data_IF_598353397088
#
_entry.id   IF_598353397088
#
_cell.length_a   1.000
_cell.length_b   1.000
_cell.length_c   1.000
_cell.angle_alpha   90.00
_cell.angle_beta   90.00
_cell.angle_gamma   90.00
#
_symmetry.space_group_name_H-M   'P 1'
#
loop_
_entity.id
_entity.type
_entity.pdbx_description
1 polymer ?
#
# COMPACT_ATOMS: atom_id res chain seq x y z
N UNK A 1 35.70 -43.55 -65.55
CA UNK A 1 34.64 -42.72 -63.95
C UNK A 1 35.15 -42.01 -63.05
N UNK A 2 34.65 -40.48 -63.22
CA UNK A 2 35.34 -39.96 -61.68
C UNK A 2 34.20 -39.77 -60.70
N UNK A 3 34.30 -40.52 -59.47
CA UNK A 3 33.66 -40.67 -58.28
C UNK A 3 33.36 -39.01 -57.98
N UNK A 4 31.85 -38.71 -57.58
CA UNK A 4 31.50 -37.65 -57.04
C UNK A 4 31.56 -37.01 -55.59
N UNK A 5 32.74 -37.52 -54.71
CA UNK A 5 32.76 -36.94 -53.58
C UNK A 5 32.22 -35.59 -53.35
N UNK A 6 30.70 -35.62 -52.58
CA UNK A 6 30.53 -34.56 -52.14
C UNK A 6 31.03 -34.13 -51.17
N UNK A 7 31.21 -32.73 -50.57
CA UNK A 7 32.08 -32.05 -49.42
C UNK A 7 30.94 -31.71 -48.57
N UNK A 8 31.21 -32.58 -47.64
CA UNK A 8 30.83 -32.35 -46.37
C UNK A 8 31.37 -30.85 -45.61
N UNK A 9 29.80 -29.96 -45.73
CA UNK A 9 29.76 -28.80 -45.57
C UNK A 9 30.15 -28.60 -44.15
N UNK A 10 31.26 -28.45 -43.63
CA UNK A 10 31.88 -28.16 -42.35
C UNK A 10 31.21 -26.52 -41.59
N UNK A 11 30.44 -26.49 -40.87
CA UNK A 11 30.09 -25.55 -40.41
C UNK A 11 30.72 -25.26 -39.39
N UNK A 12 30.75 -23.95 -40.03
CA UNK A 12 32.44 -22.72 -39.14
C UNK A 12 31.71 -22.72 -37.77
N UNK A 13 32.46 -23.32 -36.93
CA UNK A 13 32.63 -23.52 -35.14
C UNK A 13 32.19 -21.98 -34.57
N UNK A 14 32.79 -21.11 -35.12
CA UNK A 14 32.45 -19.56 -34.89
C UNK A 14 31.00 -18.67 -35.37
N UNK A 15 30.36 -19.51 -36.42
CA UNK A 15 28.66 -19.23 -36.68
C UNK A 15 28.02 -19.86 -35.44
N UNK A 16 28.43 -20.75 -35.05
CA UNK A 16 27.45 -21.63 -34.11
C UNK A 16 28.29 -20.95 -32.52
N UNK A 17 29.24 -20.33 -32.28
CA UNK A 17 29.44 -19.54 -31.42
C UNK A 17 29.01 -18.61 -31.33
N UNK A 18 28.69 -17.84 -32.71
CA UNK A 18 28.33 -16.30 -32.49
C UNK A 18 26.51 -16.21 -32.25
N UNK A 19 26.38 -17.68 -33.17
CA UNK A 19 24.57 -17.65 -33.54
C UNK A 19 24.17 -17.69 -31.61
N UNK A 20 24.70 -19.02 -31.38
CA UNK A 20 24.50 -18.81 -29.55
C UNK A 20 24.73 -17.74 -28.79
N UNK A 21 25.54 -16.72 -28.96
CA UNK A 21 25.51 -15.69 -27.82
C UNK A 21 24.82 -14.57 -28.55
N UNK A 22 24.40 -14.30 -30.19
CA UNK A 22 23.41 -13.59 -30.20
C UNK A 22 21.92 -14.32 -29.46
N UNK A 23 21.42 -15.37 -29.65
CA UNK A 23 20.55 -15.84 -29.16
C UNK A 23 20.32 -15.97 -27.74
N UNK A 24 21.80 -16.03 -26.63
CA UNK A 24 21.83 -15.73 -25.72
C UNK A 24 21.65 -13.83 -25.01
N UNK A 25 21.69 -13.25 -25.94
CA UNK A 25 21.55 -11.99 -25.68
C UNK A 25 19.95 -11.21 -25.94
N UNK A 26 19.56 -11.91 -26.85
CA UNK A 26 18.42 -11.79 -27.39
C UNK A 26 16.97 -12.75 -26.02
N UNK A 27 17.74 -13.25 -25.31
CA UNK A 27 17.43 -13.93 -24.13
C UNK A 27 16.78 -12.97 -23.06
N UNK A 28 18.42 -12.82 -22.88
CA UNK A 28 18.59 -11.65 -21.49
C UNK A 28 17.77 -10.61 -21.58
N UNK A 29 17.85 -10.03 -23.06
CA UNK A 29 17.19 -8.47 -23.36
C UNK A 29 15.58 -8.94 -23.10
N UNK A 30 14.75 -9.89 -23.49
CA UNK A 30 13.37 -10.23 -23.54
C UNK A 30 13.04 -10.68 -22.15
N UNK A 31 14.01 -11.44 -21.11
CA UNK A 31 13.60 -11.73 -20.08
C UNK A 31 13.89 -10.08 -19.22
N UNK A 32 14.61 -9.06 -19.32
CA UNK A 32 14.94 -7.99 -18.55
C UNK A 32 14.10 -6.77 -18.94
N UNK A 33 13.11 -6.93 -20.37
CA UNK A 33 11.87 -6.58 -20.91
C UNK A 33 11.01 -7.05 -20.26
N UNK A 34 10.82 -8.04 -20.27
CA UNK A 34 9.78 -8.82 -19.11
C UNK A 34 9.63 -8.58 -17.54
N UNK A 35 11.10 -8.29 -17.20
CA UNK A 35 10.75 -8.18 -15.58
C UNK A 35 10.66 -6.37 -15.44
N UNK A 36 11.04 -5.74 -16.34
CA UNK A 36 11.20 -4.61 -16.60
C UNK A 36 9.55 -4.21 -16.75
N UNK A 37 8.98 -4.67 -17.42
CA UNK A 37 7.15 -4.64 -17.57
C UNK A 37 6.47 -5.13 -16.68
N UNK A 38 6.97 -6.29 -15.80
CA UNK A 38 6.48 -6.80 -14.40
C UNK A 38 6.47 -5.89 -13.53
N UNK A 39 7.26 -4.89 -13.31
CA UNK A 39 7.85 -3.93 -12.31
C UNK A 39 7.42 -2.46 -13.04
N UNK A 40 6.79 -2.38 -13.74
CA UNK A 40 5.99 -1.08 -14.53
C UNK A 40 4.64 -1.39 -14.80
N UNK A 41 4.55 -2.41 -14.87
CA UNK A 41 3.11 -2.45 -15.00
C UNK A 41 2.40 -3.38 -14.17
N UNK A 42 2.71 -4.47 -13.31
CA UNK A 42 2.34 -5.11 -11.98
C UNK A 42 2.15 -4.17 -11.08
N UNK A 43 0.89 -3.06 -10.62
CA UNK A 43 0.74 -2.85 -9.38
C UNK A 43 1.32 -3.59 -8.29
N UNK A 44 2.24 -2.54 -7.28
CA UNK A 44 2.62 -3.11 -6.11
C UNK A 44 0.97 -3.64 -5.74
N UNK A 45 1.05 -5.09 -5.62
CA UNK A 45 -0.40 -5.05 -5.17
C UNK A 45 -0.68 -5.22 -3.43
N UNK A 46 0.32 -4.38 -2.49
CA UNK A 46 0.42 -4.10 -1.35
C UNK A 46 0.69 -3.11 -0.56
N UNK A 47 -0.36 -2.63 -0.38
CA UNK A 47 -0.59 -1.43 0.54
C UNK A 47 -1.43 -0.15 -0.47
N UNK A 48 -2.27 -0.27 -1.33
CA UNK A 48 -3.06 0.97 -1.92
C UNK A 48 -3.54 1.83 -0.74
N UNK A 49 -4.23 1.20 0.70
CA UNK A 49 -4.70 1.69 1.63
C UNK A 49 -3.89 2.18 2.48
N UNK A 50 -2.77 2.11 2.96
CA UNK A 50 -1.34 2.77 3.38
C UNK A 50 -0.69 3.77 2.35
N UNK A 51 -0.50 3.50 1.29
CA UNK A 51 -0.33 4.86 0.33
C UNK A 51 -1.47 6.00 0.24
N UNK A 52 -2.52 5.96 -0.42
CA UNK A 52 -3.81 6.34 0.29
C UNK A 52 -3.50 7.34 1.75
N UNK A 53 -3.61 6.20 2.57
CA UNK A 53 -3.48 6.90 4.12
C UNK A 53 -2.49 7.56 3.95
N UNK A 54 -1.30 7.71 3.76
CA UNK A 54 0.02 8.81 3.62
C UNK A 54 -0.52 9.99 2.18
N UNK A 55 -1.01 10.14 1.76
CA UNK A 55 -1.47 10.79 0.63
C UNK A 55 -2.66 12.11 1.45
N UNK A 56 -3.38 11.11 2.06
CA UNK A 56 -4.52 12.09 2.87
C UNK A 56 -4.28 12.68 4.44
N UNK A 57 -3.17 11.69 4.48
CA UNK A 57 -2.91 12.54 5.98
C UNK A 57 -1.70 13.77 5.85
N UNK A 58 -1.26 14.33 4.41
CA UNK A 58 -0.72 15.28 3.66
C UNK A 58 -1.82 16.45 3.55
N UNK A 59 -2.74 15.79 2.63
CA UNK A 59 -3.69 16.46 2.06
C UNK A 59 -4.45 17.59 3.32
N UNK A 60 -4.95 18.99 2.39
CA UNK A 60 -5.83 19.40 2.85
C UNK A 60 -7.33 18.52 2.64
N UNK A 61 -8.35 18.52 4.11
CA UNK A 61 -9.25 17.73 4.18
C UNK A 61 -10.67 18.80 4.01
N UNK A 62 -11.23 18.39 3.46
CA UNK A 62 -13.22 18.76 3.49
C UNK A 62 -13.61 17.52 4.77
N UNK A 63 -14.02 17.84 5.81
CA UNK A 63 -14.93 17.09 6.49
C UNK A 63 -15.73 16.59 6.15
N UNK A 64 -16.76 15.61 6.19
CA UNK A 64 -17.98 14.99 6.14
C UNK A 64 -19.13 15.29 7.58
N UNK A 65 -17.80 15.37 8.80
CA UNK A 65 -18.24 15.87 9.87
C UNK A 65 -17.12 16.41 10.68
N UNK A 66 -17.47 17.66 11.21
CA UNK A 66 -16.40 18.47 12.05
C UNK A 66 -16.25 18.23 13.57
N UNK A 67 -14.97 18.45 13.84
CA UNK A 67 -15.03 17.51 15.21
C UNK A 67 -16.05 16.70 16.33
N UNK A 68 -16.52 15.71 15.69
CA UNK A 68 -17.49 14.38 15.78
C UNK A 68 -16.91 14.19 17.09
N UNK A 69 -18.08 13.89 18.69
CA UNK A 69 -18.22 13.11 19.67
C UNK A 69 -17.72 11.28 19.11
N UNK A 70 -17.75 11.13 20.24
CA UNK A 70 -17.39 9.41 19.75
C UNK A 70 -18.57 8.60 19.01
N UNK A 71 -19.77 9.30 19.80
CA UNK A 71 -20.81 8.96 19.84
C UNK A 71 -21.70 9.01 18.09
N UNK A 72 -21.42 10.29 17.85
CA UNK A 72 -21.40 10.76 16.36
C UNK A 72 -20.17 10.12 15.58
N UNK A 73 -19.00 9.73 15.49
CA UNK A 73 -18.74 8.97 14.91
C UNK A 73 -18.59 7.53 14.82
N UNK A 74 -19.29 7.02 15.62
CA UNK A 74 -19.63 5.97 15.67
C UNK A 74 -20.98 5.66 14.63
N UNK A 75 -22.09 6.74 14.90
CA UNK A 75 -23.14 6.52 13.68
C UNK A 75 -22.94 6.64 12.57
N UNK A 76 -21.57 7.44 12.16
CA UNK A 76 -21.00 7.72 10.64
C UNK A 76 -20.76 6.75 9.95
N UNK A 77 -19.86 6.04 11.33
CA UNK A 77 -19.02 4.97 10.46
C UNK A 77 -20.11 3.75 10.29
N UNK A 78 -21.29 3.75 11.10
CA UNK A 78 -22.73 2.34 10.05
C UNK A 78 -23.11 2.84 9.29
N UNK A 79 -23.27 4.47 9.11
CA UNK A 79 -23.91 4.78 8.10
C UNK A 79 -22.81 5.02 6.38
N UNK A 80 -22.01 4.97 6.47
CA UNK A 80 -20.79 5.51 5.55
C UNK A 80 -20.38 4.30 5.29
N UNK A 81 -19.79 3.38 6.28
CA UNK A 81 -19.31 2.37 6.30
C UNK A 81 -19.60 1.02 5.99
N UNK A 82 -21.06 0.72 6.47
CA UNK A 82 -21.95 -0.29 6.55
C UNK A 82 -21.70 -1.54 8.07
N UNK A 83 -21.11 -0.68 8.90
CA UNK A 83 -20.46 -1.18 10.24
C UNK A 83 -19.96 0.09 11.65
N UNK A 84 -19.69 -0.41 12.84
CA UNK A 84 -18.77 0.23 13.64
C UNK A 84 -17.44 -0.43 13.48
N UNK A 85 -17.11 0.62 13.23
CA UNK A 85 -15.85 0.73 12.99
C UNK A 85 -14.68 0.91 14.35
N UNK A 86 -13.49 -0.14 14.80
CA UNK A 86 -12.96 -0.03 16.15
C UNK A 86 -12.06 1.86 15.94
N UNK A 87 -12.40 2.10 15.70
CA UNK A 87 -11.98 4.01 16.30
C UNK A 87 -11.32 4.03 17.30
N UNK A 88 -10.05 4.82 17.41
CA UNK A 88 -9.14 4.80 18.59
C UNK A 88 -10.13 5.86 19.39
N UNK A 89 -10.55 5.44 20.46
CA UNK A 89 -11.81 6.24 21.98
C UNK A 89 -11.09 7.75 21.95
N UNK A 90 -11.61 9.03 22.06
CA UNK A 90 -11.20 10.19 22.25
C UNK A 90 -10.70 9.68 23.78
N UNK A 91 -9.74 10.39 24.34
CA UNK A 91 -8.95 10.32 26.01
C UNK A 91 -8.14 11.90 26.03
N UNK A 92 -7.30 11.56 27.26
CA UNK A 92 -6.43 12.78 27.26
C UNK A 92 -5.42 13.09 26.65
N UNK A 93 -5.40 14.25 26.45
CA UNK A 93 -4.52 14.72 24.81
C UNK A 93 -5.24 14.29 23.63
N UNK A 94 -6.14 13.54 23.20
CA UNK A 94 -6.48 12.83 21.96
C UNK A 94 -7.65 13.62 21.58
N UNK A 95 -7.76 14.46 20.67
CA UNK A 95 -8.92 14.91 20.30
C UNK A 95 -9.17 14.65 18.91
N UNK A 96 -10.47 14.87 18.86
CA UNK A 96 -11.06 14.27 16.88
C UNK A 96 -11.24 15.66 16.58
N UNK A 97 -10.69 15.41 15.27
CA UNK A 97 -10.67 17.20 14.05
C UNK A 97 -11.67 16.25 13.20
N UNK A 98 -11.76 15.61 12.77
CA UNK A 98 -12.77 15.50 11.97
C UNK A 98 -12.68 13.79 11.38
N UNK A 99 -13.90 13.29 10.83
CA UNK A 99 -14.29 12.69 9.64
C UNK A 99 -14.60 12.43 8.31
N UNK A 100 -14.29 11.86 7.67
CA UNK A 100 -15.30 11.44 6.02
C UNK A 100 -14.93 9.89 5.10
N UNK A 101 -15.69 9.92 4.40
CA UNK A 101 -15.52 8.91 3.65
C UNK A 101 -14.71 9.00 1.60
N UNK A 102 -13.97 7.72 1.18
CA UNK A 102 -13.43 8.04 0.10
C UNK A 102 -13.73 6.97 -0.46
N UNK A 103 -13.53 6.76 -1.34
CA UNK A 103 -13.48 5.47 -2.33
C UNK A 103 -11.96 5.41 -2.41
N UNK A 104 -11.91 3.96 -3.07
CA UNK A 104 -10.71 3.25 -3.12
C UNK A 104 -11.34 1.97 -4.16
N UNK A 105 -10.04 1.56 -4.88
CA UNK A 105 -10.69 0.42 -5.70
C UNK A 105 -11.89 -0.99 -5.58
N UNK A 106 -11.21 -1.08 -3.72
CA UNK A 106 -11.92 -2.61 -3.20
C UNK A 106 -13.45 -1.89 -2.31
N UNK A 107 -13.60 -0.87 -2.47
CA UNK A 107 -14.74 -0.14 -1.57
C UNK A 107 -14.68 1.27 -0.76
N UNK A 108 -15.46 1.37 -0.10
CA UNK A 108 -15.68 2.76 0.61
C UNK A 108 -14.50 2.68 1.97
N UNK A 109 -13.66 3.74 2.09
CA UNK A 109 -12.93 3.56 3.28
C UNK A 109 -13.56 5.35 4.21
N UNK A 110 -13.27 4.52 5.12
CA UNK A 110 -13.49 5.54 6.17
C UNK A 110 -11.99 6.63 6.89
N UNK A 111 -11.71 7.85 6.70
CA UNK A 111 -10.68 8.58 7.36
C UNK A 111 -11.11 9.03 8.45
N UNK A 112 -10.64 9.44 9.39
CA UNK A 112 -10.55 10.19 10.40
C UNK A 112 -9.16 10.87 11.16
N UNK A 113 -9.34 12.12 11.31
CA UNK A 113 -8.17 12.64 12.12
C UNK A 113 -8.04 13.05 13.38
N UNK A 114 -7.28 12.77 14.10
CA UNK A 114 -6.61 12.84 15.42
C UNK A 114 -6.09 14.57 15.71
N UNK A 115 -5.77 14.64 16.86
CA UNK A 115 -4.89 15.70 17.34
C UNK A 115 -4.54 14.79 18.50
N UNK A 116 -3.23 14.28 18.42
CA UNK A 116 -2.36 13.31 19.50
C UNK A 116 -1.77 14.67 20.29
N UNK A 117 -1.43 14.92 21.31
CA UNK A 117 -0.68 15.84 22.04
C UNK A 117 -0.26 17.42 20.75
N UNK A 118 -1.63 17.67 20.31
CA UNK A 118 -0.92 18.40 19.28
C UNK A 118 -0.50 18.52 18.04
N UNK A 119 -0.49 17.05 17.81
CA UNK A 119 0.04 16.56 17.05
C UNK A 119 -0.98 15.55 15.98
N UNK A 120 -1.07 16.03 14.72
CA UNK A 120 -1.80 15.45 13.32
C UNK A 120 -1.36 13.81 13.25
N UNK A 121 -2.81 13.33 13.45
CA UNK A 121 -2.44 11.76 13.56
C UNK A 121 -3.74 11.17 12.66
N UNK A 122 -3.45 10.94 11.44
CA UNK A 122 -4.74 10.21 10.28
C UNK A 122 -4.48 8.81 10.30
N UNK A 123 -6.15 7.97 11.19
CA UNK A 123 -6.58 6.87 11.00
C UNK A 123 -7.70 6.32 9.60
N UNK A 124 -7.26 5.38 8.68
CA UNK A 124 -7.98 5.51 7.83
C UNK A 124 -8.20 3.66 8.29
N UNK A 125 -9.52 3.22 7.93
CA UNK A 125 -9.95 2.29 8.33
C UNK A 125 -10.72 1.42 6.98
N UNK A 126 -10.35 0.02 6.52
CA UNK A 126 -11.41 -0.24 5.53
C UNK A 126 -12.01 -1.55 6.24
N UNK A 127 -12.98 -1.85 5.72
CA UNK A 127 -13.72 -3.03 6.49
C UNK A 127 -13.11 -4.52 5.12
N UNK A 128 -12.54 -5.38 5.73
CA UNK A 128 -12.01 -6.08 4.98
C UNK A 128 -12.89 -7.51 4.75
N UNK A 129 -12.32 -8.23 3.44
CA UNK A 129 -13.30 -9.32 3.17
C UNK A 129 -11.88 -10.63 2.87
N UNK A 130 -11.02 -10.06 2.49
CA UNK A 130 -9.65 -11.03 2.20
C UNK A 130 -9.02 -11.57 3.55
N UNK A 131 -8.20 -12.63 3.59
CA UNK A 131 -6.94 -12.80 4.34
C UNK A 131 -6.24 -11.78 5.14
N UNK A 132 -5.25 -11.59 6.58
CA UNK A 132 -5.02 -10.38 7.27
C UNK A 132 -3.71 -10.64 6.60
N UNK A 133 -3.49 -8.81 5.69
CA UNK A 133 -2.01 -8.63 5.56
C UNK A 133 -1.51 -8.66 6.83
N UNK A 134 -0.30 -8.86 6.48
CA UNK A 134 1.33 -9.10 7.31
C UNK A 134 0.91 -7.46 7.81
N UNK A 135 1.32 -6.98 9.49
CA UNK A 135 1.49 -6.38 9.92
C UNK A 135 2.55 -5.13 8.86
N UNK A 136 2.28 -4.15 8.38
CA UNK A 136 3.38 -3.65 7.81
C UNK A 136 3.43 -1.99 8.31
N UNK A 137 4.68 -2.12 8.62
CA UNK A 137 5.37 -0.38 8.52
C UNK A 137 6.41 0.25 7.61
N UNK A 138 5.43 1.24 7.46
CA UNK A 138 6.52 2.19 6.78
C UNK A 138 6.70 3.69 6.93
N UNK A 139 8.26 4.01 6.73
CA UNK A 139 8.87 5.46 7.30
C UNK A 139 8.55 5.89 5.61
N UNK A 140 8.06 7.12 6.07
CA UNK A 140 8.09 8.26 4.52
C UNK A 140 8.14 9.64 5.16
N UNK A 141 9.53 9.84 5.02
CA UNK A 141 10.20 10.79 5.19
C UNK A 141 9.85 11.29 6.76
N UNK A 142 9.42 12.47 7.12
CA UNK A 142 8.84 12.91 8.89
C UNK A 142 7.65 11.41 8.99
N UNK A 143 7.22 10.82 8.64
CA UNK A 143 5.42 10.21 8.79
C UNK A 143 5.91 8.86 8.95
N UNK A 144 5.34 8.17 9.68
CA UNK A 144 5.12 6.40 9.78
C UNK A 144 3.98 6.20 9.54
N UNK A 145 3.76 5.16 8.92
CA UNK A 145 2.73 4.63 9.09
C UNK A 145 2.76 2.97 9.32
N UNK A 146 1.26 2.68 10.20
CA UNK A 146 1.45 1.39 10.68
C UNK A 146 0.32 0.75 10.18
N UNK A 147 0.03 -0.54 9.64
CA UNK A 147 -1.28 -1.16 9.24
C UNK A 147 -1.26 -2.34 10.21
N UNK A 148 -2.33 -2.37 10.59
CA UNK A 148 -3.04 -3.58 11.36
C UNK A 148 -4.13 -4.15 11.35
N UNK A 149 -4.66 -5.40 11.31
CA UNK A 149 -6.29 -6.10 11.89
C UNK A 149 -6.98 -5.20 13.18
N UNK A 150 -8.11 -5.03 13.17
CA UNK A 150 -9.19 -4.99 14.14
C UNK A 150 -10.08 -6.00 13.99
N UNK A 151 -10.24 -6.87 14.34
CA UNK A 151 -11.63 -7.73 14.10
C UNK A 151 -11.95 -8.01 12.35
N UNK A 152 -12.66 -7.49 11.42
CA UNK A 152 -13.38 -7.15 10.50
C UNK A 152 -12.77 -6.18 9.96
N UNK A 153 -12.14 -5.14 10.46
CA UNK A 153 -11.35 -3.98 9.93
C UNK A 153 -9.60 -4.16 9.48
N UNK A 154 -9.35 -3.76 8.85
CA UNK A 154 -7.82 -3.06 8.72
C UNK A 154 -7.58 -1.71 8.68
N UNK A 155 -7.14 -1.14 9.44
CA UNK A 155 -7.11 -0.12 10.20
C UNK A 155 -5.18 0.82 9.71
N UNK A 156 -5.25 1.63 9.20
CA UNK A 156 -3.76 2.17 9.03
C UNK A 156 -3.68 3.50 9.73
N UNK A 157 -2.76 4.14 10.49
CA UNK A 157 -2.16 4.92 11.23
C UNK A 157 -1.43 5.37 10.52
N UNK A 158 -1.40 7.19 10.50
CA UNK A 158 -0.24 7.53 9.67
C UNK A 158 -0.18 8.37 10.66
N UNK A 159 1.42 8.73 11.33
CA UNK A 159 1.64 10.20 12.12
C UNK A 159 2.84 10.25 11.99
N UNK A 160 3.29 11.49 13.06
CA UNK A 160 5.24 11.78 13.16
C UNK A 160 6.01 11.04 13.88
N UNK A 161 6.98 10.33 12.91
CA UNK A 161 7.84 9.53 13.18
C UNK A 161 8.50 9.75 14.63
N UNK A 162 8.87 11.35 14.79
CA UNK A 162 9.32 11.64 16.42
C UNK A 162 8.73 11.57 17.33
N UNK A 163 7.03 11.32 17.05
CA UNK A 163 6.37 10.85 18.54
C UNK A 163 5.96 9.68 18.11
N UNK A 164 5.92 8.62 17.53
CA UNK A 164 5.66 7.47 17.09
C UNK A 164 4.84 6.24 18.81
N UNK A 165 5.41 6.05 19.40
CA UNK A 165 5.48 5.52 20.34
C UNK A 165 4.12 6.33 21.34
N UNK A 166 4.12 7.52 21.17
CA UNK A 166 2.86 8.26 21.72
C UNK A 166 1.29 7.90 21.21
N UNK A 167 1.75 8.63 19.80
CA UNK A 167 0.51 8.30 19.40
C UNK A 167 0.00 6.87 18.67
N UNK A 168 1.11 5.95 18.50
CA UNK A 168 0.56 4.78 18.35
C UNK A 168 -0.04 3.98 19.58
N UNK A 169 0.49 4.27 21.08
CA UNK A 169 -0.35 4.11 21.96
C UNK A 169 -1.48 4.72 22.32
N UNK A 170 -1.82 5.63 22.14
CA UNK A 170 -3.29 6.16 21.66
C UNK A 170 -4.40 6.20 21.12
N UNK A 171 -3.81 5.37 19.67
CA UNK A 171 -4.78 4.57 18.98
C UNK A 171 -4.97 3.44 19.02
N UNK A 172 -4.18 2.78 19.97
CA UNK A 172 -4.18 1.36 19.75
C UNK A 172 -3.57 0.56 19.37
N UNK A 173 -2.41 1.00 17.94
CA UNK A 173 -1.57 0.49 17.22
C UNK A 173 -0.51 -0.55 18.06
N UNK A 174 -0.15 -1.57 17.76
CA UNK A 174 0.41 -2.51 18.04
C UNK A 174 2.06 -2.25 17.77
#
# INVERSE_FOLDING_TARGET
>A
MPSTLHPEEKRDPDFILRSNSLSAALTFAALAATVAGVYLFVPRKNNELLTRAVEEHRADQTWEIDHPSAAELTAWSVGALGGRTPWPPPGDGVDIVGARAFELQRGRVGLVRYLVDGRPVTVVARRTRDPAPRRHRRVVGADVALSWRAGKWTLVAVGPADAEPRWKAAMGAP
#
